data_IF_686814164958
#
_entry.id   IF_686814164958
#
_cell.length_a   1.000
_cell.length_b   1.000
_cell.length_c   1.000
_cell.angle_alpha   90.00
_cell.angle_beta   90.00
_cell.angle_gamma   90.00
#
_symmetry.space_group_name_H-M   'P 1'
#
loop_
_entity.id
_entity.type
_entity.pdbx_description
1 polymer ?
#
# COMPACT_ATOMS: atom_id res chain seq x y z
N UNK A 1 -16.83 2.21 -7.98
CA UNK A 1 -15.52 2.96 -7.12
C UNK A 1 -14.55 2.50 -8.13
N UNK A 2 -13.07 2.41 -7.76
CA UNK A 2 -12.04 1.88 -8.49
C UNK A 2 -11.25 1.37 -7.39
N UNK A 3 -10.70 0.45 -8.42
CA UNK A 3 -9.69 -0.57 -7.69
C UNK A 3 -7.77 0.09 -8.11
N UNK A 4 -7.50 0.26 -6.98
CA UNK A 4 -5.94 0.58 -7.17
C UNK A 4 -4.78 -0.17 -6.57
N UNK A 5 -3.62 -0.48 -7.87
CA UNK A 5 -2.98 -1.22 -6.70
C UNK A 5 -1.96 0.24 -6.00
N UNK A 6 -1.27 -0.18 -4.89
CA UNK A 6 -0.08 0.58 -3.95
C UNK A 6 1.26 0.30 -4.15
N UNK A 7 2.41 1.04 -4.66
CA UNK A 7 3.25 0.55 -4.88
C UNK A 7 4.20 1.66 -3.33
N UNK A 8 5.45 0.97 -3.28
CA UNK A 8 6.50 1.39 -2.44
C UNK A 8 7.32 1.80 -2.54
N UNK A 9 8.31 2.87 -2.54
CA UNK A 9 9.77 2.85 -2.49
C UNK A 9 10.26 3.96 -1.58
N UNK A 10 11.22 3.42 -0.42
CA UNK A 10 12.01 4.75 0.59
C UNK A 10 11.27 5.66 0.57
N UNK A 11 9.73 5.58 1.19
CA UNK A 11 8.46 5.87 1.53
C UNK A 11 7.90 6.81 0.97
N UNK A 12 7.68 7.03 -0.52
CA UNK A 12 7.17 7.20 -1.37
C UNK A 12 5.79 5.99 -2.02
N UNK A 13 4.71 6.89 -2.05
CA UNK A 13 3.61 5.75 -2.23
C UNK A 13 3.28 6.22 -3.72
N UNK A 14 2.60 5.10 -4.13
CA UNK A 14 1.95 5.59 -5.79
C UNK A 14 1.12 4.61 -6.48
N UNK A 15 -0.51 5.72 -6.37
CA UNK A 15 -1.73 4.51 -6.68
C UNK A 15 -1.89 4.18 -8.29
N UNK A 16 -1.66 3.08 -8.79
CA UNK A 16 -2.06 2.50 -10.24
C UNK A 16 -3.45 2.34 -10.13
N UNK A 17 -4.52 2.51 -11.16
CA UNK A 17 -6.07 2.09 -11.36
C UNK A 17 -5.74 0.83 -12.20
N UNK A 18 -6.34 -0.29 -11.75
CA UNK A 18 -5.85 -1.92 -12.40
C UNK A 18 -7.02 -1.67 -13.25
N UNK A 19 -8.21 -0.49 -13.40
CA UNK A 19 -8.62 -0.92 -14.41
C UNK A 19 -8.30 0.66 -15.56
N UNK A 20 -7.24 1.10 -15.78
CA UNK A 20 -6.62 1.86 -16.67
C UNK A 20 -5.86 0.96 -17.40
N UNK A 21 -5.64 1.43 -18.57
CA UNK A 21 -4.96 0.60 -20.17
C UNK A 21 -3.76 0.82 -19.83
N UNK A 22 -3.09 1.68 -19.44
CA UNK A 22 -1.70 1.87 -18.73
C UNK A 22 -1.46 1.04 -17.95
N UNK A 23 -2.07 0.20 -16.67
CA UNK A 23 -1.88 -0.37 -15.95
C UNK A 23 -1.12 -1.00 -16.20
N UNK A 24 -0.78 -2.01 -16.81
CA UNK A 24 0.39 -3.45 -16.89
C UNK A 24 1.84 -2.49 -17.54
N UNK A 25 1.71 -1.32 -18.16
CA UNK A 25 3.11 -0.31 -18.66
C UNK A 25 3.44 0.30 -17.10
N UNK A 26 2.66 0.54 -16.69
CA UNK A 26 3.47 1.61 -15.57
C UNK A 26 3.80 0.82 -14.16
N UNK A 27 2.83 -0.15 -14.06
CA UNK A 27 3.82 -1.75 -13.05
C UNK A 27 4.35 -2.09 -13.82
N UNK A 28 4.98 -2.36 -15.09
CA UNK A 28 6.39 -2.87 -15.07
C UNK A 28 7.37 -2.10 -15.14
N UNK A 29 7.11 -0.58 -15.42
CA UNK A 29 8.33 0.82 -14.86
C UNK A 29 8.43 0.47 -13.79
N UNK A 30 7.31 0.75 -12.74
CA UNK A 30 7.17 0.57 -10.99
C UNK A 30 8.46 -0.38 -10.70
N UNK A 31 8.02 -2.11 -10.97
CA UNK A 31 8.64 -2.82 -10.90
C UNK A 31 9.89 -2.86 -11.59
N UNK A 32 10.75 -2.17 -12.36
CA UNK A 32 11.92 -2.39 -12.91
C UNK A 32 12.96 -1.25 -11.93
N UNK A 33 11.87 -0.29 -11.46
CA UNK A 33 12.62 0.70 -10.89
C UNK A 33 12.37 0.78 -8.86
N UNK A 34 12.82 -1.09 -8.82
CA UNK A 34 12.90 -1.17 -7.45
C UNK A 34 11.33 -1.17 -6.38
N UNK A 35 10.57 -0.52 -7.14
CA UNK A 35 8.88 -0.58 -6.11
C UNK A 35 8.50 -1.48 -5.70
N UNK A 36 8.24 -1.88 -5.03
CA UNK A 36 7.51 -3.14 -3.88
C UNK A 36 5.69 -2.79 -4.14
N UNK A 37 5.25 -3.74 -4.14
CA UNK A 37 3.44 -3.76 -3.85
C UNK A 37 3.23 -3.58 -2.59
N UNK A 38 3.09 -2.61 -2.08
CA UNK A 38 2.61 -2.49 -0.93
C UNK A 38 1.09 -3.23 -0.79
N UNK A 39 0.04 -3.00 -1.50
CA UNK A 39 -0.79 -3.10 -1.22
C UNK A 39 -1.91 -3.45 -2.76
N UNK A 40 -1.86 -4.62 -3.28
CA UNK A 40 -2.54 -5.62 -4.12
C UNK A 40 -3.63 -4.80 -4.82
N UNK A 41 -4.98 -4.34 -4.26
CA UNK A 41 -6.22 -4.23 -4.61
C UNK A 41 -6.56 -2.98 -3.33
N UNK A 42 -7.17 -1.59 -3.52
CA UNK A 42 -7.38 -0.82 -2.47
C UNK A 42 -8.43 -0.17 -3.29
N UNK A 43 -9.83 -0.40 -2.32
CA UNK A 43 -11.02 0.26 -2.93
C UNK A 43 -10.94 1.74 -2.69
N UNK A 44 -10.96 2.77 -3.72
CA UNK A 44 -11.25 4.23 -3.54
C UNK A 44 -11.84 4.43 -4.25
N UNK A 45 -12.14 6.26 -4.36
CA UNK A 45 -12.78 7.00 -5.14
C UNK A 45 -11.57 7.53 -6.21
N UNK A 46 -10.48 7.89 -5.74
CA UNK A 46 -9.32 8.58 -6.80
C UNK A 46 -8.37 7.93 -5.71
N UNK A 47 -7.19 8.36 -6.32
CA UNK A 47 -5.54 8.06 -6.40
C UNK A 47 -5.68 8.89 -4.87
N UNK A 48 -5.87 9.68 -4.75
CA UNK A 48 -5.42 10.58 -3.48
C UNK A 48 -5.93 9.12 -1.95
N UNK A 49 -7.28 9.29 -2.23
CA UNK A 49 -8.20 8.82 -1.44
C UNK A 49 -7.49 7.09 -0.82
N UNK A 50 -6.59 6.79 -2.04
CA UNK A 50 -5.89 5.31 -2.38
C UNK A 50 -4.85 5.50 -1.53
N UNK A 51 -3.92 6.47 -1.63
CA UNK A 51 -2.78 6.55 -0.87
C UNK A 51 -2.86 6.89 0.96
N UNK A 52 -4.25 7.77 1.15
CA UNK A 52 -4.23 8.19 2.30
C UNK A 52 -5.21 7.03 2.98
N UNK A 53 -5.63 5.84 2.81
CA UNK A 53 -5.87 4.59 2.97
C UNK A 53 -4.45 3.66 3.21
N UNK A 54 -3.81 4.19 2.47
CA UNK A 54 -2.72 2.66 2.43
C UNK A 54 -1.56 3.57 3.60
N UNK A 55 -1.54 4.76 3.72
CA UNK A 55 -0.71 5.42 4.97
C UNK A 55 -1.27 4.82 5.89
N UNK A 56 -2.71 5.09 6.16
CA UNK A 56 -3.68 4.53 7.62
C UNK A 56 -3.44 3.22 8.05
N UNK A 57 -3.36 2.23 6.77
CA UNK A 57 -3.34 0.76 7.28
C UNK A 57 -1.50 0.52 7.32
N UNK A 58 -0.77 1.09 6.80
CA UNK A 58 0.68 0.84 7.29
C UNK A 58 1.00 1.57 8.84
N UNK A 59 0.58 2.22 8.93
CA UNK A 59 -0.01 3.07 10.40
C UNK A 59 -0.44 2.53 11.47
N UNK A 60 -1.49 1.35 11.44
CA UNK A 60 -2.60 0.71 12.01
C UNK A 60 -1.68 -1.01 11.79
N UNK A 61 -0.34 -1.54 10.86
CA UNK A 61 0.07 -3.12 11.05
C UNK A 61 1.15 -1.98 11.85
N UNK A 62 1.68 -1.25 12.09
CA UNK A 62 3.12 -0.37 12.52
C UNK A 62 2.41 -0.42 14.05
N UNK A 63 1.35 -0.08 14.73
CA UNK A 63 1.05 0.09 15.92
C UNK A 63 0.67 -1.26 16.43
N UNK A 64 -0.10 -2.23 15.68
CA UNK A 64 -0.54 -3.94 16.52
C UNK A 64 0.82 -4.61 16.55
N UNK A 65 2.20 -4.50 15.82
CA UNK A 65 3.76 -5.15 16.67
C UNK A 65 4.04 -4.75 18.19
N UNK A 66 3.10 -3.81 18.34
CA UNK A 66 4.21 -2.93 19.88
C UNK A 66 3.14 -3.57 20.55
N UNK A 67 2.04 -4.03 20.17
CA UNK A 67 1.45 -4.52 21.63
C UNK A 67 1.33 -6.32 21.97
N UNK A 68 1.59 -6.55 20.70
CA UNK A 68 1.88 -8.42 21.17
C UNK A 68 2.82 -8.88 21.58
N UNK A 69 4.46 -8.19 21.73
CA UNK A 69 5.14 -7.88 22.60
C UNK A 69 5.21 -7.85 24.09
N UNK A 70 3.99 -7.32 24.76
CA UNK A 70 4.17 -6.91 25.60
C UNK A 70 2.92 -7.80 27.01
N UNK A 71 3.03 -8.65 26.41
CA UNK A 71 1.66 -9.50 27.21
C UNK A 71 2.02 -11.05 26.95
N UNK A 72 3.46 -11.45 27.17
CA UNK A 72 3.70 -12.97 27.34
C UNK A 72 5.18 -12.91 28.31
N UNK A 73 5.40 -11.60 28.90
CA UNK A 73 5.97 -11.41 30.33
C UNK A 73 5.28 -11.32 31.97
N UNK A 74 4.35 -12.46 31.53
CA UNK A 74 3.77 -12.64 32.78
C UNK A 74 3.42 -13.90 33.43
N UNK A 75 5.23 -14.55 34.33
CA UNK A 75 4.74 -16.13 34.57
C UNK A 75 4.01 -16.13 35.75
#
# INVERSE_FOLDING_TARGET
>A
MKQFTIFSKKKLLIALDINETTYNEEKEQLLKNDFEILIKNIQAKDKEIAIEKAKYEEAKQFNNDNIVSSFFDVL
#
